data_IF_042932085583
#
_entry.id   IF_042932085583
#
_cell.length_a   1.000
_cell.length_b   1.000
_cell.length_c   1.000
_cell.angle_alpha   90.00
_cell.angle_beta   90.00
_cell.angle_gamma   90.00
#
_symmetry.space_group_name_H-M   'P 1'
#
loop_
_entity.id
_entity.type
_entity.pdbx_description
1 polymer ?
#
# COMPACT_ATOMS: atom_id res chain seq x y z
N UNK A 1 18.11 23.59 -78.56
CA UNK A 1 18.16 23.65 -77.11
C UNK A 1 16.72 23.49 -76.59
N UNK A 2 15.39 22.39 -77.42
CA UNK A 2 14.51 21.94 -77.30
C UNK A 2 14.35 20.78 -76.49
N UNK A 3 15.29 19.86 -76.64
CA UNK A 3 15.68 18.02 -76.18
C UNK A 3 16.47 18.49 -74.75
N UNK A 4 16.97 19.38 -74.49
CA UNK A 4 17.66 19.09 -72.79
C UNK A 4 17.08 19.53 -72.00
N UNK A 5 15.66 20.28 -72.20
CA UNK A 5 14.45 21.22 -71.16
C UNK A 5 13.62 19.83 -70.82
N UNK A 6 13.07 18.84 -71.70
CA UNK A 6 12.88 17.45 -71.90
C UNK A 6 13.33 16.83 -71.29
N UNK A 7 14.26 16.59 -71.38
CA UNK A 7 14.65 15.59 -70.06
C UNK A 7 15.26 16.08 -68.82
N UNK A 8 15.44 17.39 -68.48
CA UNK A 8 15.33 17.50 -67.07
C UNK A 8 13.81 17.65 -66.53
N UNK A 9 13.20 17.90 -67.41
CA UNK A 9 11.69 17.93 -67.10
C UNK A 9 11.18 16.42 -66.46
N UNK A 10 11.34 15.26 -67.43
CA UNK A 10 11.37 14.21 -67.30
C UNK A 10 12.00 13.92 -65.75
N UNK A 11 13.74 13.91 -65.50
CA UNK A 11 13.68 13.60 -64.70
C UNK A 11 13.64 14.01 -63.17
N UNK A 12 12.91 15.34 -63.31
CA UNK A 12 12.60 16.20 -62.53
C UNK A 12 10.67 15.43 -61.55
N UNK A 13 10.21 15.12 -62.93
CA UNK A 13 8.71 14.69 -62.70
C UNK A 13 9.05 13.02 -61.75
N UNK A 14 10.13 12.40 -62.31
CA UNK A 14 10.44 11.18 -61.85
C UNK A 14 11.05 11.09 -60.51
N UNK A 15 11.48 12.17 -60.21
CA UNK A 15 12.28 12.31 -58.74
C UNK A 15 11.10 13.00 -57.52
N UNK A 16 10.28 13.68 -58.10
CA UNK A 16 9.14 13.90 -57.55
C UNK A 16 8.01 12.79 -57.00
N UNK A 17 7.81 12.11 -58.62
CA UNK A 17 6.64 11.16 -58.22
C UNK A 17 7.63 9.96 -57.10
N UNK A 18 8.93 9.59 -57.75
CA UNK A 18 9.26 8.32 -56.67
C UNK A 18 9.05 8.60 -55.01
N UNK A 19 9.44 10.18 -54.68
CA UNK A 19 9.48 10.96 -53.42
C UNK A 19 8.30 10.41 -52.75
N UNK A 20 6.84 11.00 -53.65
CA UNK A 20 5.51 10.98 -53.55
C UNK A 20 5.27 9.84 -53.22
N UNK A 21 5.34 8.54 -53.48
CA UNK A 21 5.69 7.26 -53.30
C UNK A 21 6.06 6.50 -52.45
N UNK A 22 7.62 6.63 -52.07
CA UNK A 22 8.12 6.93 -50.86
C UNK A 22 7.37 7.30 -49.34
N UNK A 23 7.03 8.75 -49.35
CA UNK A 23 6.16 9.17 -48.69
C UNK A 23 4.73 8.43 -48.31
N UNK A 24 3.97 8.24 -49.40
CA UNK A 24 2.94 7.30 -49.25
C UNK A 24 3.03 6.09 -48.22
N UNK A 25 4.27 5.08 -48.88
CA UNK A 25 4.93 4.12 -48.33
C UNK A 25 5.16 4.47 -46.36
N UNK A 26 5.89 5.22 -46.72
CA UNK A 26 6.10 5.24 -45.23
C UNK A 26 4.85 6.01 -43.83
N UNK A 27 3.95 6.48 -44.54
CA UNK A 27 2.74 6.56 -44.29
C UNK A 27 1.81 5.85 -43.71
N UNK A 28 1.78 4.51 -44.77
CA UNK A 28 1.38 3.36 -44.67
C UNK A 28 1.77 2.54 -43.23
N UNK A 29 3.22 2.40 -42.94
CA UNK A 29 3.69 1.91 -42.40
C UNK A 29 3.82 2.44 -41.21
N UNK A 30 3.66 3.77 -41.05
CA UNK A 30 3.46 4.72 -39.84
C UNK A 30 1.85 4.14 -39.24
N UNK A 31 0.73 4.16 -40.23
CA UNK A 31 -0.60 3.76 -39.63
C UNK A 31 -0.83 2.16 -39.31
N UNK A 32 0.02 1.51 -39.92
CA UNK A 32 -0.11 0.30 -39.57
C UNK A 32 0.69 -0.18 -37.74
N UNK A 33 1.94 0.80 -37.88
CA UNK A 33 2.71 0.50 -36.58
C UNK A 33 1.54 0.78 -35.32
N UNK A 34 0.95 2.46 -35.40
CA UNK A 34 -0.06 2.72 -34.64
C UNK A 34 -1.30 1.91 -34.76
N UNK A 35 -2.03 1.37 -35.70
CA UNK A 35 -2.93 0.14 -35.13
C UNK A 35 -2.65 -1.21 -34.61
N UNK A 36 -1.01 -1.59 -34.80
CA UNK A 36 -1.03 -2.58 -33.65
C UNK A 36 -1.03 -2.10 -32.67
N UNK A 37 0.37 -1.16 -32.04
CA UNK A 37 -0.03 -0.52 -31.05
C UNK A 37 -1.34 -0.32 -30.41
N UNK A 38 -2.24 -0.42 -30.80
CA UNK A 38 -3.67 0.06 -30.02
C UNK A 38 -3.98 -1.83 -30.02
N UNK A 39 -4.13 -1.93 -31.13
CA UNK A 39 -4.56 -3.73 -30.35
C UNK A 39 -3.90 -4.45 -29.21
N UNK A 40 -2.54 -3.80 -28.87
CA UNK A 40 -2.04 -4.34 -27.46
C UNK A 40 -2.70 -3.62 -26.46
N UNK A 41 -3.06 -2.30 -26.55
CA UNK A 41 -3.29 -1.98 -25.16
C UNK A 41 -4.99 -2.77 -24.95
N UNK A 42 -5.85 -2.98 -25.96
CA UNK A 42 -7.04 -3.59 -25.33
C UNK A 42 -7.18 -5.02 -25.54
N UNK A 43 -6.20 -5.86 -25.74
CA UNK A 43 -6.05 -6.76 -25.35
C UNK A 43 -5.60 -7.05 -23.72
N UNK A 44 -5.03 -6.32 -22.88
CA UNK A 44 -4.75 -5.93 -21.70
C UNK A 44 -5.89 -5.91 -20.86
N UNK A 45 -6.98 -5.15 -21.68
CA UNK A 45 -8.27 -4.92 -20.46
C UNK A 45 -9.02 -6.16 -20.71
N UNK A 46 -8.90 -7.37 -21.63
CA UNK A 46 -9.98 -8.34 -21.72
C UNK A 46 -9.24 -9.57 -20.90
N UNK A 47 -7.82 -9.48 -20.33
CA UNK A 47 -7.32 -10.26 -19.34
C UNK A 47 -7.65 -10.30 -17.64
N UNK A 48 -7.87 -8.56 -17.48
CA UNK A 48 -7.87 -8.15 -16.32
C UNK A 48 -9.29 -8.70 -15.67
N UNK A 49 -10.66 -8.79 -16.76
CA UNK A 49 -12.25 -9.34 -16.11
C UNK A 49 -11.61 -11.23 -15.78
N UNK A 50 -10.85 -12.02 -16.56
CA UNK A 50 -10.92 -13.38 -16.61
C UNK A 50 -9.73 -13.15 -15.24
N UNK A 51 -9.16 -12.89 -14.96
CA UNK A 51 -8.11 -12.79 -13.63
C UNK A 51 -8.79 -12.35 -12.19
N UNK A 52 -9.53 -12.02 -12.64
CA UNK A 52 -10.76 -11.33 -11.15
C UNK A 52 -11.41 -12.66 -11.10
N UNK A 53 -11.94 -13.26 -12.20
CA UNK A 53 -12.84 -14.32 -11.93
C UNK A 53 -12.17 -15.58 -10.97
N UNK A 54 -10.88 -15.81 -11.62
CA UNK A 54 -9.99 -16.46 -11.01
C UNK A 54 -9.58 -16.33 -9.37
N UNK A 55 -9.36 -14.97 -9.11
CA UNK A 55 -9.18 -14.91 -7.98
C UNK A 55 -9.98 -14.92 -6.72
N UNK A 56 -11.25 -14.32 -7.55
CA UNK A 56 -12.65 -14.92 -6.70
C UNK A 56 -12.73 -15.96 -6.37
N UNK A 57 -12.28 -17.00 -7.17
CA UNK A 57 -12.63 -18.06 -7.11
C UNK A 57 -11.81 -18.80 -5.74
N UNK A 58 -10.35 -18.32 -6.02
CA UNK A 58 -9.69 -18.48 -4.69
C UNK A 58 -10.08 -18.31 -3.57
N UNK A 59 -10.38 -16.85 -3.49
CA UNK A 59 -11.15 -16.05 -2.20
C UNK A 59 -12.22 -17.11 -1.97
N UNK A 60 -13.37 -17.29 -2.18
CA UNK A 60 -14.43 -18.69 -2.02
C UNK A 60 -13.86 -19.40 -1.63
N UNK A 61 -12.95 -20.37 -2.24
CA UNK A 61 -12.41 -21.73 -1.83
C UNK A 61 -11.53 -21.44 -0.17
N UNK A 62 -10.60 -20.29 -0.30
CA UNK A 62 -10.01 -19.73 1.53
C UNK A 62 -11.41 -19.80 2.19
N UNK A 63 -12.67 -19.16 2.20
CA UNK A 63 -13.67 -18.76 2.81
C UNK A 63 -14.26 -19.84 3.17
N UNK A 64 -14.21 -21.02 2.29
CA UNK A 64 -14.94 -22.48 2.28
C UNK A 64 -14.05 -23.55 3.55
N UNK A 65 -12.31 -22.93 3.42
CA UNK A 65 -11.77 -23.55 4.33
C UNK A 65 -11.51 -22.68 5.62
N UNK A 66 -12.33 -21.92 5.84
CA UNK A 66 -12.23 -20.87 6.95
C UNK A 66 -10.53 -19.97 6.90
N UNK A 67 -10.24 -20.10 5.59
CA UNK A 67 -8.83 -19.37 5.56
C UNK A 67 -9.25 -18.07 5.43
N UNK A 68 -9.93 -17.16 6.68
CA UNK A 68 -9.90 -15.65 6.49
C UNK A 68 -8.66 -14.79 6.03
N UNK A 69 -7.95 -15.11 6.45
CA UNK A 69 -6.40 -14.41 6.04
C UNK A 69 -6.25 -14.55 4.95
N UNK A 70 -6.02 -15.72 4.05
CA UNK A 70 -6.22 -15.96 2.43
C UNK A 70 -7.28 -14.88 1.47
N UNK A 71 -8.84 -15.74 2.41
CA UNK A 71 -9.63 -14.75 1.83
C UNK A 71 -9.64 -13.54 1.78
N UNK A 72 -9.12 -12.92 2.45
CA UNK A 72 -9.25 -11.45 2.88
C UNK A 72 -7.71 -10.68 1.21
N UNK A 73 -6.94 -11.16 1.56
CA UNK A 73 -5.65 -11.52 0.44
C UNK A 73 -6.39 -11.36 -0.69
N UNK A 74 -6.92 -12.27 -1.02
CA UNK A 74 -7.56 -12.29 -2.80
C UNK A 74 -8.58 -11.81 -3.01
N UNK A 75 -9.54 -11.42 -2.06
CA UNK A 75 -10.45 -10.66 -2.34
C UNK A 75 -9.94 -8.99 -2.65
N UNK A 76 -9.17 -8.06 -1.95
CA UNK A 76 -7.91 -7.42 -2.02
C UNK A 76 -7.43 -7.03 -3.55
N UNK A 77 -6.96 -8.36 -3.49
CA UNK A 77 -6.47 -8.19 -5.32
C UNK A 77 -7.39 -8.18 -6.30
N UNK A 78 -8.66 -9.07 -5.95
CA UNK A 78 -9.45 -8.62 -7.10
C UNK A 78 -9.88 -7.58 -7.42
N UNK A 79 -9.96 -6.86 -6.35
CA UNK A 79 -10.57 -5.06 -6.16
C UNK A 79 -9.00 -4.51 -7.20
N UNK A 80 -7.70 -4.92 -6.54
CA UNK A 80 -6.60 -3.90 -7.49
C UNK A 80 -6.80 -4.01 -9.04
N UNK A 81 -7.12 -5.57 -9.34
CA UNK A 81 -6.84 -5.58 -10.54
C UNK A 81 -7.58 -4.84 -11.40
N UNK A 82 -8.79 -4.38 -11.12
CA UNK A 82 -10.22 -3.37 -12.01
C UNK A 82 -11.00 -3.04 -10.55
N UNK A 83 -10.41 -1.98 -9.91
CA UNK A 83 -11.22 -1.04 -9.03
C UNK A 83 -12.77 -0.26 -9.13
N UNK A 84 -12.81 -0.42 -10.74
CA UNK A 84 -13.87 0.19 -11.55
C UNK A 84 -14.89 -0.49 -11.61
N UNK A 85 -15.76 -1.67 -11.52
CA UNK A 85 -15.79 -2.70 -12.29
C UNK A 85 -16.73 -3.19 -11.09
N UNK A 86 -17.97 -3.95 -11.19
CA UNK A 86 -18.84 -4.59 -10.60
C UNK A 86 -17.95 -5.12 -9.41
N UNK A 87 -16.79 -6.07 -10.14
CA UNK A 87 -16.28 -7.10 -9.40
C UNK A 87 -15.26 -6.88 -8.43
N UNK A 88 -14.42 -5.47 -8.67
CA UNK A 88 -13.64 -5.47 -7.99
C UNK A 88 -14.15 -4.60 -6.68
N UNK A 89 -15.21 -3.74 -6.91
CA UNK A 89 -16.48 -3.06 -5.77
C UNK A 89 -16.90 -4.11 -5.14
N UNK A 90 -17.29 -5.30 -5.45
CA UNK A 90 -17.98 -6.08 -4.39
C UNK A 90 -16.78 -6.90 -3.78
N UNK A 91 -15.59 -7.19 -4.51
CA UNK A 91 -14.75 -7.95 -3.47
C UNK A 91 -13.93 -6.91 -2.81
N UNK A 92 -13.79 -5.46 -2.67
CA UNK A 92 -13.65 -4.90 -1.46
C UNK A 92 -14.27 -4.67 -0.56
N UNK A 93 -15.70 -4.79 -0.94
CA UNK A 93 -16.43 -5.07 0.31
C UNK A 93 -16.58 -5.99 0.89
N UNK A 94 -16.33 -7.17 0.17
CA UNK A 94 -15.94 -8.37 0.99
C UNK A 94 -14.84 -8.64 1.79
N UNK A 95 -13.98 -8.16 1.55
CA UNK A 95 -12.32 -7.77 2.19
C UNK A 95 -12.56 -7.39 3.67
N UNK A 96 -13.09 -6.19 3.51
CA UNK A 96 -13.31 -4.66 4.53
C UNK A 96 -14.23 -5.52 5.51
N UNK A 97 -15.56 -6.27 5.09
CA UNK A 97 -16.32 -7.23 6.40
C UNK A 97 -15.75 -7.60 6.78
N UNK A 98 -14.70 -8.58 6.00
CA UNK A 98 -13.96 -9.66 6.40
C UNK A 98 -12.76 -9.60 7.51
N UNK A 99 -12.01 -7.93 7.12
CA UNK A 99 -11.25 -7.61 8.49
C UNK A 99 -11.59 -7.15 9.87
N UNK A 100 -12.93 -7.34 9.72
CA UNK A 100 -13.35 -6.87 11.33
C UNK A 100 -13.12 -7.72 12.73
N UNK A 101 -13.67 -8.90 12.02
CA UNK A 101 -12.97 -10.07 12.96
C UNK A 101 -11.68 -10.37 13.70
N UNK A 102 -10.44 -10.54 12.60
CA UNK A 102 -9.24 -10.39 13.28
C UNK A 102 -8.37 -8.73 13.77
N UNK A 103 -9.10 -7.92 12.82
CA UNK A 103 -8.96 -6.53 13.39
C UNK A 103 -9.68 -6.27 14.99
N UNK A 104 -10.67 -6.85 15.64
CA UNK A 104 -11.09 -6.57 16.89
C UNK A 104 -10.28 -7.79 17.78
N UNK A 105 -9.66 -9.39 17.45
CA UNK A 105 -8.83 -9.89 17.79
C UNK A 105 -7.32 -9.41 18.20
N UNK A 106 -7.19 -8.86 17.14
CA UNK A 106 -5.86 -7.98 17.12
C UNK A 106 -5.30 -6.80 18.29
N UNK A 107 -6.62 -6.09 18.39
CA UNK A 107 -7.08 -4.98 19.02
C UNK A 107 -7.14 -5.71 20.70
N UNK A 108 -7.96 -6.35 20.93
CA UNK A 108 -7.53 -7.18 22.33
C UNK A 108 -6.15 -7.93 22.48
N UNK A 109 -5.06 -8.66 21.76
CA UNK A 109 -4.55 -8.82 21.84
C UNK A 109 -3.38 -7.56 22.43
N UNK A 110 -3.47 -6.71 21.82
CA UNK A 110 -2.29 -5.39 22.29
C UNK A 110 -2.89 -4.88 23.64
N UNK A 111 -4.11 -4.70 24.33
CA UNK A 111 -4.86 -3.94 24.67
C UNK A 111 -4.12 -4.37 26.27
N UNK A 112 -3.92 -2.71 26.93
CA UNK A 112 -3.28 -3.36 28.30
C UNK A 112 -1.79 -1.93 28.55
N UNK A 113 -1.41 -2.44 29.57
CA UNK A 113 -0.16 -1.28 30.02
C UNK A 113 1.26 -1.63 29.50
N UNK A 114 1.80 -0.92 28.69
CA UNK A 114 3.65 -1.17 28.24
C UNK A 114 4.04 -0.22 28.99
N UNK A 115 5.59 -0.56 29.00
CA UNK A 115 6.81 0.13 29.18
C UNK A 115 7.56 0.04 28.17
N UNK A 116 7.86 1.88 27.62
CA UNK A 116 9.24 1.35 26.76
C UNK A 116 10.57 1.07 27.35
N UNK A 117 10.76 0.15 26.32
CA UNK A 117 12.35 -0.27 26.91
C UNK A 117 13.46 0.10 25.70
N UNK A 118 13.09 -0.06 24.59
CA UNK A 118 13.62 0.22 23.39
C UNK A 118 13.59 1.09 22.27
N UNK A 119 14.17 2.10 22.07
CA UNK A 119 14.45 3.21 20.52
C UNK A 119 15.51 2.57 19.61
N UNK A 120 14.82 2.75 18.36
CA UNK A 120 16.17 2.65 17.74
C UNK A 120 15.38 2.29 16.14
N UNK A 121 16.56 2.13 15.22
CA UNK A 121 15.94 1.45 13.36
C UNK A 121 16.25 0.51 13.35
N UNK A 122 16.04 -0.46 12.26
CA UNK A 122 16.66 -1.04 11.74
C UNK A 122 18.46 -1.33 11.50
N UNK A 123 19.05 -0.10 11.53
CA UNK A 123 20.42 0.06 11.86
C UNK A 123 20.91 -0.10 12.94
N UNK A 124 19.75 -0.07 14.30
CA UNK A 124 20.50 -0.68 15.29
C UNK A 124 19.74 -0.22 16.88
N UNK A 125 19.46 -0.62 17.92
CA UNK A 125 18.25 -0.53 19.12
C UNK A 125 19.74 -0.19 20.16
N UNK A 126 19.26 0.38 20.53
CA UNK A 126 19.41 1.21 21.95
C UNK A 126 18.38 1.21 23.47
N UNK A 127 19.01 0.76 24.45
CA UNK A 127 17.90 0.08 25.58
C UNK A 127 17.65 1.73 25.94
N UNK A 128 16.10 2.06 26.34
CA UNK A 128 15.73 3.60 26.68
C UNK A 128 15.87 3.73 28.28
N UNK A 129 17.05 5.18 27.82
CA UNK A 129 17.23 5.17 29.82
C UNK A 129 17.13 6.50 30.07
N UNK A 130 16.16 7.07 30.38
CA UNK A 130 15.90 8.13 31.15
C UNK A 130 16.23 7.77 32.53
N UNK A 131 16.86 9.33 33.30
CA UNK A 131 17.25 9.12 34.82
C UNK A 131 15.74 9.53 35.64
N UNK A 132 14.74 9.64 35.33
CA UNK A 132 13.75 10.28 36.16
C UNK A 132 12.38 9.47 35.44
N UNK A 133 12.50 9.36 34.33
CA UNK A 133 11.07 9.63 33.48
C UNK A 133 10.75 7.67 32.70
N UNK A 134 10.26 6.98 33.62
CA UNK A 134 9.49 5.95 32.54
C UNK A 134 8.18 6.54 31.50
N UNK A 135 8.50 6.29 30.14
CA UNK A 135 7.39 6.21 29.32
C UNK A 135 6.26 4.95 29.46
N UNK A 136 5.27 5.46 29.65
CA UNK A 136 4.22 4.49 29.69
C UNK A 136 3.14 4.78 28.39
N UNK A 137 2.70 3.50 28.03
CA UNK A 137 1.83 3.43 26.80
C UNK A 137 0.26 2.73 27.65
N UNK A 138 -0.59 3.45 27.75
CA UNK A 138 -1.80 2.30 28.28
C UNK A 138 -2.88 2.69 26.50
N UNK A 139 -3.55 1.10 26.28
CA UNK A 139 -3.68 0.77 25.18
C UNK A 139 -5.11 0.37 25.78
N UNK A 140 -6.40 1.17 25.12
CA UNK A 140 -7.93 0.47 25.70
C UNK A 140 -8.05 -0.11 23.74
N UNK A 141 -10.03 0.00 24.23
CA UNK A 141 -10.19 -0.78 23.29
C UNK A 141 -10.12 -0.26 22.10
N UNK A 142 -10.16 1.59 22.40
CA UNK A 142 -9.90 2.73 20.98
C UNK A 142 -9.30 4.01 20.99
N UNK A 143 -8.30 3.82 21.83
CA UNK A 143 -7.05 4.36 21.86
C UNK A 143 -6.03 3.99 22.41
N UNK A 144 -4.84 5.00 22.03
CA UNK A 144 -3.27 4.58 22.42
C UNK A 144 -3.14 5.69 23.01
N UNK A 145 -2.64 5.62 24.38
CA UNK A 145 -2.92 7.14 25.77
C UNK A 145 -1.10 6.87 25.98
N UNK A 146 -0.67 7.91 25.77
CA UNK A 146 0.85 8.10 26.22
C UNK A 146 1.16 8.90 27.23
N UNK A 147 2.05 8.49 28.57
CA UNK A 147 2.26 9.10 29.82
C UNK A 147 3.38 9.05 29.97
N UNK A 148 4.13 10.15 30.63
CA UNK A 148 5.29 9.74 31.07
C UNK A 148 4.85 9.62 32.65
N UNK A 149 5.92 8.65 33.17
CA UNK A 149 5.99 8.27 35.20
C UNK A 149 6.97 8.72 35.48
N UNK A 150 6.86 9.73 36.45
CA UNK A 150 8.29 10.10 37.54
C UNK A 150 8.79 8.94 38.21
N UNK A 151 10.00 8.36 38.41
CA UNK A 151 10.52 7.15 38.77
C UNK A 151 10.22 7.50 40.15
N UNK A 152 10.53 8.42 40.80
CA UNK A 152 10.12 8.59 42.45
C UNK A 152 9.17 8.89 42.94
N UNK A 153 8.37 9.92 42.26
CA UNK A 153 7.34 10.22 42.90
C UNK A 153 5.67 9.39 42.27
N UNK A 154 6.16 8.88 41.33
CA UNK A 154 5.42 7.83 40.31
C UNK A 154 3.91 8.43 40.05
N UNK A 155 4.37 10.23 39.64
CA UNK A 155 3.07 10.79 39.40
C UNK A 155 3.37 10.25 37.95
N UNK A 156 1.98 9.89 37.21
CA UNK A 156 1.89 10.02 35.82
C UNK A 156 1.37 11.31 34.82
N UNK A 157 1.77 11.75 34.08
CA UNK A 157 1.56 12.46 33.01
C UNK A 157 0.77 12.26 31.80
N UNK A 158 -0.06 12.57 31.58
CA UNK A 158 -0.66 12.18 29.93
C UNK A 158 0.19 13.41 29.28
N UNK A 159 0.67 12.73 28.15
CA UNK A 159 1.65 13.40 27.16
C UNK A 159 0.52 13.63 25.73
N UNK A 160 -0.04 12.78 25.17
CA UNK A 160 -0.87 12.52 24.26
C UNK A 160 -1.41 11.20 23.92
N UNK A 161 -3.21 11.74 23.22
CA UNK A 161 -3.68 10.41 23.11
C UNK A 161 -3.85 10.22 21.50
N UNK A 162 -4.27 9.34 20.99
CA UNK A 162 -4.27 8.79 19.75
C UNK A 162 -5.41 7.73 19.39
N UNK A 163 -6.70 7.73 18.73
CA UNK A 163 -7.86 6.87 18.46
C UNK A 163 -6.98 6.12 17.51
N UNK A 164 -7.74 4.69 17.85
CA UNK A 164 -7.01 3.64 16.89
C UNK A 164 -8.05 3.30 15.74
N UNK A 165 -7.17 4.09 14.97
CA UNK A 165 -8.08 4.25 13.50
C UNK A 165 -7.30 3.34 12.76
N UNK A 166 -7.52 2.10 11.92
CA UNK A 166 -6.75 1.51 11.16
C UNK A 166 -6.81 2.48 9.88
N UNK A 167 -5.64 2.11 9.36
CA UNK A 167 -5.08 2.44 7.98
C UNK A 167 -6.36 2.07 6.85
N UNK A 168 -7.15 2.65 6.32
CA UNK A 168 -8.09 2.23 5.20
C UNK A 168 -7.91 2.43 3.74
N UNK A 169 -6.50 2.47 3.45
CA UNK A 169 -5.98 2.10 2.23
C UNK A 169 -5.98 0.72 1.36
N UNK A 170 -5.75 1.40 -0.27
CA UNK A 170 -6.05 0.11 -1.25
C UNK A 170 -5.01 -0.60 -1.24
N UNK A 171 -3.37 -0.17 -0.97
CA UNK A 171 -2.33 -0.96 -0.88
C UNK A 171 -1.91 -1.64 0.77
N UNK A 172 -3.47 -1.79 1.52
CA UNK A 172 -2.91 -2.84 2.69
C UNK A 172 -2.07 -4.48 2.81
N UNK A 173 -1.56 -4.54 1.59
CA UNK A 173 -0.61 -5.81 1.44
C UNK A 173 -0.03 -6.10 2.41
N UNK A 174 0.64 -5.48 3.30
CA UNK A 174 1.78 -6.19 4.09
C UNK A 174 1.53 -5.91 5.41
N UNK A 175 0.80 -5.08 5.63
CA UNK A 175 0.78 -4.31 7.09
C UNK A 175 -0.79 -4.12 7.91
N UNK A 176 -1.26 -4.97 7.94
CA UNK A 176 -2.68 -5.26 8.21
C UNK A 176 -2.86 -4.44 10.09
N UNK A 177 -2.06 -3.77 10.21
CA UNK A 177 -1.88 -3.46 11.78
C UNK A 177 -1.40 -1.97 12.11
N UNK A 178 -1.69 -1.39 10.28
CA UNK A 178 -1.00 0.21 10.54
C UNK A 178 -2.67 0.79 11.48
N UNK A 179 -1.61 2.27 11.60
CA UNK A 179 -2.78 3.05 12.81
C UNK A 179 -2.51 4.79 12.24
N UNK A 180 -3.72 5.10 11.82
CA UNK A 180 -3.47 6.18 11.37
C UNK A 180 -3.45 7.58 12.75
N UNK A 181 -2.36 8.65 13.12
CA UNK A 181 -2.43 9.11 14.15
C UNK A 181 -2.86 10.42 13.78
N UNK A 182 -2.96 11.02 14.78
CA UNK A 182 -3.55 12.61 14.98
C UNK A 182 -2.65 13.87 13.58
N UNK A 183 -1.58 13.53 13.72
CA UNK A 183 -0.63 14.62 13.19
C UNK A 183 -0.20 13.82 11.54
N UNK A 184 -0.83 12.89 10.97
CA UNK A 184 -1.05 12.15 10.00
C UNK A 184 -0.23 10.96 10.00
N UNK A 185 0.95 10.82 11.35
CA UNK A 185 1.77 9.47 11.02
C UNK A 185 1.06 8.34 10.83
N UNK A 186 1.55 7.56 10.11
CA UNK A 186 0.97 6.01 10.17
C UNK A 186 2.16 5.07 10.59
N UNK A 187 1.43 4.70 12.01
CA UNK A 187 2.74 3.58 12.87
C UNK A 187 1.58 2.34 12.58
N UNK A 188 2.56 1.28 12.56
CA UNK A 188 2.71 -0.26 12.43
C UNK A 188 2.61 -0.66 13.84
N UNK A 189 1.83 -1.13 14.70
CA UNK A 189 1.70 -1.95 15.45
C UNK A 189 2.07 -3.70 15.15
N UNK A 190 3.18 -4.12 16.24
CA UNK A 190 3.75 -5.72 16.39
C UNK A 190 3.58 -5.90 17.65
N UNK A 191 2.89 -6.93 18.26
CA UNK A 191 2.72 -7.81 19.21
C UNK A 191 3.75 -9.36 18.84
N UNK A 192 4.32 -9.63 19.95
CA UNK A 192 5.24 -11.02 19.85
C UNK A 192 3.91 -11.89 20.19
N UNK A 193 4.80 -12.77 19.77
CA UNK A 193 4.17 -14.50 20.16
C UNK A 193 3.38 -14.86 21.40
N UNK A 194 4.10 -14.35 22.30
CA UNK A 194 3.95 -14.57 23.58
C UNK A 194 3.12 -13.10 24.47
N UNK A 195 2.52 -12.46 23.81
CA UNK A 195 1.87 -11.05 23.88
C UNK A 195 3.28 -9.98 24.81
N UNK A 196 4.24 -10.40 25.32
CA UNK A 196 4.67 -9.55 26.04
C UNK A 196 6.04 -8.37 25.65
N UNK A 197 6.02 -8.32 24.37
CA UNK A 197 6.43 -7.17 23.66
C UNK A 197 5.77 -7.11 22.85
N UNK A 198 5.43 -5.14 22.76
CA UNK A 198 4.65 -4.18 21.45
C UNK A 198 5.73 -3.45 20.35
N UNK A 199 5.87 -3.76 19.71
CA UNK A 199 6.95 -2.95 18.72
C UNK A 199 6.24 -1.73 18.00
N UNK A 200 6.21 -0.89 18.02
CA UNK A 200 5.89 0.33 17.07
C UNK A 200 6.76 0.69 16.32
N UNK A 201 6.39 0.91 14.92
CA UNK A 201 7.27 1.28 13.86
C UNK A 201 6.58 2.74 13.29
N UNK A 202 6.84 3.47 12.55
CA UNK A 202 6.49 4.54 11.54
C UNK A 202 7.06 3.80 9.92
N UNK A 203 5.95 3.49 9.33
CA UNK A 203 5.98 3.06 8.27
C UNK A 203 5.66 4.97 7.20
N UNK A 204 5.01 5.69 7.54
CA UNK A 204 5.41 6.80 6.95
C UNK A 204 4.03 7.96 7.07
N UNK A 205 3.68 8.63 6.66
CA UNK A 205 2.78 9.84 6.66
C UNK A 205 1.71 10.03 5.34
N UNK A 206 0.32 10.21 5.84
CA UNK A 206 -0.54 10.64 4.81
C UNK A 206 -0.80 11.48 4.64
N UNK A 207 -0.40 11.92 3.21
CA UNK A 207 -0.56 13.02 2.89
C UNK A 207 -1.82 13.46 1.22
N UNK A 208 -1.76 14.48 0.79
CA UNK A 208 -2.66 14.65 -0.29
C UNK A 208 -2.80 13.43 -1.06
N UNK A 209 -2.24 13.51 -1.49
CA UNK A 209 -1.39 12.17 -2.84
C UNK A 209 -1.68 10.90 -2.52
N UNK A 210 -1.95 10.58 -1.27
CA UNK A 210 -1.94 9.03 -0.55
C UNK A 210 -1.17 9.17 0.70
N UNK A 211 0.02 8.43 0.64
CA UNK A 211 1.04 8.29 1.59
C UNK A 211 2.23 7.93 1.37
N UNK A 212 3.67 8.39 2.09
CA UNK A 212 4.34 7.89 1.79
C UNK A 212 4.95 6.63 2.69
N UNK A 213 6.21 6.48 2.05
CA UNK A 213 6.81 5.24 2.55
C UNK A 213 7.79 5.31 3.20
N UNK A 214 8.28 4.53 4.26
CA UNK A 214 9.95 4.76 4.74
C UNK A 214 10.34 3.12 4.26
N UNK A 215 11.15 2.74 3.59
CA UNK A 215 11.94 2.06 3.31
C UNK A 215 12.71 1.07 4.25
N UNK A 216 13.46 2.16 5.10
CA UNK A 216 14.55 1.79 5.75
C UNK A 216 14.88 3.05 6.99
N UNK A 217 15.30 2.90 7.94
CA UNK A 217 15.97 3.90 9.04
C UNK A 217 14.14 4.09 9.86
N UNK A 218 13.11 3.00 9.51
CA UNK A 218 12.01 3.58 10.16
C UNK A 218 12.58 3.87 12.08
N UNK A 219 11.55 5.04 12.94
CA UNK A 219 11.46 5.43 13.77
C UNK A 219 10.99 4.12 14.37
N UNK A 220 11.24 3.02 15.29
CA UNK A 220 10.73 1.80 16.34
C UNK A 220 11.23 1.84 17.89
N UNK A 221 9.82 2.07 18.05
CA UNK A 221 9.88 1.72 19.50
C UNK A 221 9.33 0.32 20.11
N UNK A 222 10.01 0.26 21.06
CA UNK A 222 9.79 -1.45 21.72
C UNK A 222 9.08 -0.77 23.24
N UNK A 223 8.56 -1.62 23.33
CA UNK A 223 7.65 -1.94 24.97
C UNK A 223 7.69 -3.06 25.65
N UNK A 224 7.47 -3.18 26.52
CA UNK A 224 7.36 -4.64 27.18
C UNK A 224 6.37 -4.29 28.41
N UNK A 225 5.10 -5.44 28.17
CA UNK A 225 3.79 -5.21 28.90
C UNK A 225 4.41 -5.33 30.47
N UNK A 226 3.58 -4.72 30.85
CA UNK A 226 3.42 -4.22 32.78
C UNK A 226 2.50 -5.43 32.98
N UNK A 227 2.84 -5.98 33.96
CA UNK A 227 1.89 -7.01 34.59
C UNK A 227 0.90 -6.34 35.32
N UNK A 228 -0.49 -6.80 34.99
CA UNK A 228 -1.67 -6.42 36.40
C UNK A 228 -1.17 -6.65 37.68
#
# INVERSE_FOLDING_TARGET
>A
MKGDKQKILSAYWWVIHYKTEELVQMKKYILIIFLFSFSLIWSQKSNHSKNQKIYLKEAQESLNKSDNASAIGFYTYVYEINPNNDLGKRAKIKSDSLKSLPRKKYIESIIGKWKLNKIGSNWGFENYKDSLINRILIIDKNKLIFFEENKITKELKKIKSEDLIFLSTVNEDNYSNEFLFSDNQIWWLGIDKNNSQLRQMNTGEKNKDGRTEIVCGNSELYYTRLEN
#
